data_IF_272303522330
#
_entry.id   IF_272303522330
#
_cell.length_a   1.000
_cell.length_b   1.000
_cell.length_c   1.000
_cell.angle_alpha   90.00
_cell.angle_beta   90.00
_cell.angle_gamma   90.00
#
_symmetry.space_group_name_H-M   'P 1'
#
loop_
_entity.id
_entity.type
_entity.pdbx_description
1 polymer ?
#
# COMPACT_ATOMS: atom_id res chain seq x y z
N UNK A 1 -36.64 -30.53 -0.47
CA UNK A 1 -36.53 -29.54 0.00
C UNK A 1 -35.35 -28.38 0.26
N UNK A 2 -34.61 -28.92 1.53
CA UNK A 2 -32.91 -28.57 1.66
C UNK A 2 -32.41 -28.29 0.47
N UNK A 3 -32.28 -29.50 -0.21
CA UNK A 3 -30.77 -29.12 -1.18
C UNK A 3 -31.18 -27.64 -2.41
N UNK A 4 -32.90 -27.56 -2.58
CA UNK A 4 -33.55 -26.68 -3.17
C UNK A 4 -33.36 -25.32 -2.33
N UNK A 5 -33.40 -25.35 -0.97
CA UNK A 5 -33.02 -23.72 -0.70
C UNK A 5 -31.68 -23.63 -0.12
N UNK A 6 -30.60 -23.97 -0.13
CA UNK A 6 -29.06 -24.23 -0.27
C UNK A 6 -29.21 -23.38 -1.27
N UNK A 7 -29.04 -24.42 -2.55
CA UNK A 7 -28.86 -23.94 -4.11
C UNK A 7 -29.38 -22.18 -4.32
N UNK A 8 -30.81 -22.01 -3.97
CA UNK A 8 -31.77 -20.92 -4.04
C UNK A 8 -30.86 -19.68 -3.02
N UNK A 9 -30.37 -20.00 -2.21
CA UNK A 9 -29.35 -19.22 -1.18
C UNK A 9 -27.97 -18.84 -1.63
N UNK A 10 -27.39 -19.83 -2.42
CA UNK A 10 -26.05 -19.94 -2.97
C UNK A 10 -26.15 -18.93 -4.18
N UNK A 11 -27.49 -18.80 -5.26
CA UNK A 11 -27.59 -18.11 -6.28
C UNK A 11 -27.77 -16.37 -5.60
N UNK A 12 -28.57 -16.57 -5.49
CA UNK A 12 -28.70 -15.14 -4.33
C UNK A 12 -27.27 -14.69 -3.81
N UNK A 13 -26.98 -15.23 -3.19
CA UNK A 13 -25.13 -14.39 -2.54
C UNK A 13 -24.28 -14.51 -3.45
N UNK A 14 -24.15 -15.28 -4.70
CA UNK A 14 -23.64 -15.22 -5.98
C UNK A 14 -23.79 -14.23 -6.44
N UNK A 15 -25.39 -13.37 -7.05
CA UNK A 15 -26.12 -12.86 -7.83
C UNK A 15 -25.66 -10.99 -6.85
N UNK A 16 -25.83 -11.28 -5.78
CA UNK A 16 -25.93 -10.32 -4.65
C UNK A 16 -24.36 -10.20 -5.05
N UNK A 17 -23.11 -10.74 -4.43
CA UNK A 17 -21.69 -10.89 -4.82
C UNK A 17 -21.30 -10.12 -6.18
N UNK A 18 -21.67 -10.53 -7.22
CA UNK A 18 -21.46 -10.16 -8.34
C UNK A 18 -21.93 -8.36 -8.96
N UNK A 19 -23.34 -8.38 -8.24
CA UNK A 19 -23.35 -7.00 -8.67
C UNK A 19 -22.69 -5.74 -7.64
N UNK A 20 -22.25 -6.50 -6.56
CA UNK A 20 -21.81 -5.16 -5.62
C UNK A 20 -19.65 -6.05 -6.01
N UNK A 21 -19.75 -6.24 -7.03
CA UNK A 21 -18.01 -6.98 -7.32
C UNK A 21 -16.97 -6.12 -7.34
N UNK A 22 -17.67 -4.68 -8.15
CA UNK A 22 -16.54 -3.29 -8.07
C UNK A 22 -17.12 -2.80 -6.73
N UNK A 23 -16.79 -3.40 -5.81
CA UNK A 23 -16.53 -2.29 -4.77
C UNK A 23 -14.92 -1.16 -5.07
N UNK A 24 -15.48 0.02 -4.68
CA UNK A 24 -14.78 0.96 -4.70
C UNK A 24 -13.64 0.57 -3.21
N UNK A 25 -12.44 0.89 -3.77
CA UNK A 25 -11.07 0.92 -2.87
C UNK A 25 -11.30 2.08 -1.73
N UNK A 26 -11.78 2.28 -0.78
CA UNK A 26 -11.28 2.76 0.11
C UNK A 26 -9.59 2.73 1.04
N UNK A 27 -8.95 3.51 0.41
CA UNK A 27 -7.49 3.01 0.80
C UNK A 27 -7.22 3.48 2.46
N UNK A 28 -8.38 3.97 2.93
CA UNK A 28 -8.03 4.75 4.64
C UNK A 28 -8.82 3.47 5.49
N UNK A 29 -9.12 2.69 4.63
CA UNK A 29 -10.16 1.66 5.49
C UNK A 29 -9.41 -0.22 5.11
N UNK A 30 -9.08 0.14 4.55
CA UNK A 30 -8.57 -1.15 3.44
C UNK A 30 -7.02 -1.70 3.92
N UNK A 31 -6.20 -2.95 4.08
CA UNK A 31 -4.98 -3.01 4.16
C UNK A 31 -4.87 -4.17 2.93
N UNK A 32 -3.83 -4.79 2.32
CA UNK A 32 -3.31 -5.20 1.98
C UNK A 32 -2.06 -6.89 2.92
N UNK A 33 -2.92 -7.55 2.70
CA UNK A 33 -2.40 -8.93 3.91
C UNK A 33 -1.58 -9.73 2.61
N UNK A 34 0.17 -10.06 3.40
CA UNK A 34 1.05 -10.65 2.97
C UNK A 34 1.00 -11.99 3.47
N UNK A 35 0.39 -12.97 3.20
CA UNK A 35 0.52 -13.88 4.47
C UNK A 35 1.77 -15.34 3.61
N UNK A 36 2.83 -15.44 4.95
CA UNK A 36 3.90 -16.25 4.43
C UNK A 36 4.89 -16.04 3.37
N UNK A 37 4.57 -14.87 2.87
CA UNK A 37 5.75 -14.95 2.35
C UNK A 37 7.59 -14.80 2.13
N UNK A 38 7.74 -15.83 2.98
CA UNK A 38 9.20 -16.44 3.27
C UNK A 38 9.46 -17.50 2.38
N UNK A 39 11.18 -17.44 2.67
CA UNK A 39 11.67 -18.35 1.95
C UNK A 39 11.21 -19.82 1.99
N UNK A 40 10.58 -20.21 3.21
CA UNK A 40 10.40 -21.69 3.10
C UNK A 40 9.47 -21.96 1.66
N UNK A 41 8.38 -20.92 1.97
CA UNK A 41 8.00 -21.11 1.01
C UNK A 41 8.66 -20.73 -1.04
N UNK A 42 9.03 -19.76 -0.80
CA UNK A 42 9.71 -18.96 -1.87
C UNK A 42 11.03 -19.74 -2.40
N UNK A 43 12.01 -19.90 -1.34
CA UNK A 43 13.08 -20.04 -2.09
C UNK A 43 13.13 -22.01 -2.41
N UNK A 44 13.47 -21.86 -3.95
CA UNK A 44 13.47 -23.21 -4.51
C UNK A 44 14.41 -24.43 -3.79
N UNK A 45 15.23 -24.09 -2.71
CA UNK A 45 15.41 -24.86 -1.90
C UNK A 45 15.17 -25.45 -0.96
N UNK A 46 13.99 -24.87 -0.56
CA UNK A 46 13.24 -25.14 0.72
C UNK A 46 12.46 -26.31 0.46
N UNK A 47 11.60 -26.77 2.09
CA UNK A 47 11.25 -28.18 1.85
C UNK A 47 9.55 -27.76 0.99
N UNK A 48 8.84 -26.80 1.49
CA UNK A 48 7.48 -26.42 1.24
C UNK A 48 7.83 -26.08 -0.68
N UNK A 49 8.53 -25.23 -1.28
CA UNK A 49 8.88 -25.21 -2.46
C UNK A 49 9.17 -26.39 -3.35
N UNK A 50 9.48 -27.63 -2.65
CA UNK A 50 10.13 -28.92 -3.45
C UNK A 50 8.80 -30.02 -3.36
N UNK A 51 7.49 -29.30 -2.25
CA UNK A 51 6.55 -30.22 -2.32
C UNK A 51 5.34 -29.77 -3.02
N UNK A 52 5.56 -28.16 -3.83
CA UNK A 52 4.51 -28.25 -4.67
C UNK A 52 4.33 -29.05 -6.13
N UNK A 53 2.95 -29.49 -5.67
CA UNK A 53 2.87 -30.17 -7.20
C UNK A 53 2.18 -29.64 -8.32
N UNK A 54 1.66 -28.48 -8.25
CA UNK A 54 1.06 -27.22 -9.25
C UNK A 54 1.99 -26.35 -9.08
N UNK A 55 3.01 -26.41 -9.88
CA UNK A 55 4.33 -25.64 -9.93
C UNK A 55 3.90 -24.07 -10.60
N UNK A 56 3.31 -24.33 -12.01
CA UNK A 56 2.65 -23.34 -12.42
C UNK A 56 1.94 -22.26 -11.86
N UNK A 57 0.72 -22.53 -10.89
CA UNK A 57 -0.44 -22.23 -10.32
C UNK A 57 0.38 -21.23 -9.94
N UNK A 58 1.36 -21.80 -8.61
CA UNK A 58 2.17 -21.19 -7.03
C UNK A 58 3.46 -20.26 -8.45
N UNK A 59 3.87 -20.04 -9.52
CA UNK A 59 4.68 -19.19 -9.58
C UNK A 59 3.66 -17.87 -10.50
N UNK A 60 2.88 -18.46 -11.01
CA UNK A 60 1.64 -17.52 -11.05
C UNK A 60 1.25 -16.47 -9.75
N UNK A 61 0.84 -17.60 -8.97
CA UNK A 61 0.50 -16.52 -7.63
C UNK A 61 1.66 -15.42 -7.49
N UNK A 62 2.98 -15.92 -7.00
CA UNK A 62 3.90 -15.22 -7.04
C UNK A 62 4.19 -13.87 -7.79
N UNK A 63 4.56 -14.03 -9.15
CA UNK A 63 4.15 -12.73 -9.84
C UNK A 63 2.87 -12.14 -9.87
N UNK A 64 1.67 -12.71 -9.52
CA UNK A 64 0.47 -11.48 -9.31
C UNK A 64 0.71 -11.09 -8.13
N UNK A 65 1.14 -11.46 -6.92
CA UNK A 65 1.43 -11.29 -5.72
C UNK A 65 2.58 -9.84 -5.53
N UNK A 66 3.35 -10.04 -6.48
CA UNK A 66 4.35 -8.68 -6.84
C UNK A 66 3.38 -7.59 -7.43
N UNK A 67 2.63 -7.75 -8.66
CA UNK A 67 1.57 -6.63 -9.35
C UNK A 67 1.36 -5.77 -7.81
N UNK A 68 0.23 -6.92 -7.23
CA UNK A 68 -0.95 -6.58 -6.42
C UNK A 68 0.44 -5.71 -5.24
N UNK A 69 1.13 -6.09 -4.69
CA UNK A 69 1.60 -5.63 -3.78
C UNK A 69 1.97 -4.22 -4.10
N UNK A 70 2.72 -4.03 -5.62
CA UNK A 70 3.27 -2.73 -6.28
C UNK A 70 1.69 -1.62 -6.24
N UNK A 71 0.92 -2.67 -6.80
CA UNK A 71 -0.39 -1.95 -6.44
C UNK A 71 -1.04 -0.97 -5.39
N UNK A 72 -1.03 -2.00 -4.46
CA UNK A 72 -1.75 -1.40 -2.99
C UNK A 72 -0.36 -0.05 -2.65
N UNK A 73 0.21 -0.20 -2.82
CA UNK A 73 1.28 0.52 -2.29
C UNK A 73 1.43 1.86 -3.40
N UNK A 74 1.37 1.72 -4.74
CA UNK A 74 1.26 2.89 -5.23
C UNK A 74 -0.07 3.94 -4.85
N UNK A 75 -1.05 2.92 -4.48
CA UNK A 75 -2.35 3.46 -4.10
C UNK A 75 -2.84 3.59 -2.46
N UNK A 76 -1.60 4.01 -1.97
CA UNK A 76 -1.19 4.22 -0.52
C UNK A 76 -2.05 3.23 0.54
N UNK A 77 -2.38 2.12 0.46
CA UNK A 77 -3.12 1.20 0.65
C UNK A 77 -2.21 0.69 1.94
N UNK A 78 -2.64 0.23 3.42
CA UNK A 78 -1.38 -0.02 4.14
C UNK A 78 -1.10 -1.94 3.77
N UNK A 79 0.29 -1.71 3.67
CA UNK A 79 0.83 -3.26 3.74
C UNK A 79 0.85 -4.00 4.98
N UNK A 80 0.05 -4.93 5.35
CA UNK A 80 0.42 -6.00 6.43
C UNK A 80 1.08 -7.16 5.81
N UNK A 81 2.69 -7.52 6.28
CA UNK A 81 2.99 -8.85 6.76
C UNK A 81 3.12 -9.79 7.62
N UNK A 82 2.59 -11.15 7.21
CA UNK A 82 2.10 -11.91 8.42
C UNK A 82 2.57 -13.56 7.77
N UNK A 83 4.12 -12.86 9.21
CA UNK A 83 5.07 -14.13 8.73
C UNK A 83 4.43 -15.27 9.54
N UNK A 84 4.76 -16.48 9.49
CA UNK A 84 4.70 -17.89 10.68
C UNK A 84 6.39 -17.84 11.27
N UNK A 85 5.97 -17.31 12.37
CA UNK A 85 7.91 -17.09 13.36
C UNK A 85 7.68 -18.11 14.21
N UNK A 86 8.68 -19.38 13.86
CA UNK A 86 8.52 -20.56 15.12
C UNK A 86 10.45 -20.17 15.62
N UNK A 87 10.60 -20.91 16.72
CA UNK A 87 11.43 -21.13 17.35
C UNK A 87 12.13 -22.28 16.51
N UNK A 88 13.29 -22.51 16.38
CA UNK A 88 14.12 -23.86 15.94
C UNK A 88 14.38 -24.57 16.69
N UNK A 89 13.42 -25.08 18.17
CA UNK A 89 13.26 -26.39 18.88
C UNK A 89 11.85 -26.46 19.07
N UNK A 90 10.43 -25.28 18.18
CA UNK A 90 8.96 -25.94 18.49
C UNK A 90 8.61 -25.63 19.55
N UNK A 91 9.26 -24.97 20.24
CA UNK A 91 8.38 -25.02 21.90
C UNK A 91 7.32 -24.36 21.98
N UNK A 92 6.73 -23.91 20.77
CA UNK A 92 5.66 -22.94 20.65
C UNK A 92 4.55 -23.95 20.43
N UNK A 93 4.87 -25.09 19.97
CA UNK A 93 3.59 -26.12 19.94
C UNK A 93 3.45 -27.15 21.23
N UNK A 94 4.47 -26.96 22.10
CA UNK A 94 4.47 -28.03 23.06
C UNK A 94 4.99 -29.06 22.61
N UNK A 95 5.07 -29.62 23.57
CA UNK A 95 5.43 -31.44 23.59
C UNK A 95 4.78 -32.61 22.97
N UNK A 96 3.64 -32.18 22.90
CA UNK A 96 2.47 -33.28 23.35
C UNK A 96 1.99 -33.24 21.93
N UNK A 97 2.18 -32.16 20.85
CA UNK A 97 0.91 -32.08 19.45
C UNK A 97 1.56 -33.57 18.72
N UNK A 98 0.30 -34.35 18.52
CA UNK A 98 0.22 -35.25 17.66
C UNK A 98 -0.91 -35.59 16.78
N UNK A 99 -1.36 -34.49 16.12
CA UNK A 99 -1.99 -34.25 14.49
C UNK A 99 -2.06 -32.68 14.25
N UNK A 100 -1.88 -33.32 13.16
CA UNK A 100 -1.95 -32.07 11.91
C UNK A 100 -0.28 -31.43 11.74
N UNK A 101 -0.74 -30.17 11.29
CA UNK A 101 0.65 -29.04 11.20
C UNK A 101 1.35 -29.06 12.27
N UNK A 102 1.24 -29.17 13.57
CA UNK A 102 1.68 -28.56 14.49
C UNK A 102 2.47 -30.43 15.19
N UNK A 103 2.29 -31.50 14.79
CA UNK A 103 2.59 -32.60 14.56
C UNK A 103 3.73 -32.83 13.34
N UNK A 104 3.50 -32.45 12.19
CA UNK A 104 4.23 -32.41 11.11
C UNK A 104 5.41 -31.40 11.18
N UNK A 105 4.87 -30.40 11.14
CA UNK A 105 6.16 -29.24 10.67
C UNK A 105 7.60 -29.28 11.64
N UNK A 106 7.31 -29.68 12.88
CA UNK A 106 8.44 -30.09 14.03
C UNK A 106 9.63 -31.68 13.36
N UNK A 107 8.70 -32.59 12.77
CA UNK A 107 9.26 -33.82 12.14
C UNK A 107 10.05 -33.30 10.81
N UNK A 108 9.55 -32.55 10.18
CA UNK A 108 10.27 -32.31 8.98
C UNK A 108 11.00 -30.86 8.84
N UNK A 109 10.93 -30.46 10.10
CA UNK A 109 12.03 -28.80 10.44
C UNK A 109 11.58 -28.11 9.00
N UNK A 110 10.65 -27.35 9.27
CA UNK A 110 10.24 -26.44 8.37
C UNK A 110 10.38 -25.25 8.73
N UNK A 111 10.09 -23.96 8.32
CA UNK A 111 10.69 -22.70 9.20
C UNK A 111 11.89 -22.43 10.02
N UNK A 112 12.79 -23.28 10.09
CA UNK A 112 14.25 -23.20 10.53
C UNK A 112 15.04 -22.24 9.74
N UNK A 113 16.24 -21.81 10.51
CA UNK A 113 17.77 -20.85 10.35
C UNK A 113 16.97 -19.68 9.08
N UNK A 114 17.77 -20.08 7.78
CA UNK A 114 16.55 -18.52 6.73
C UNK A 114 15.32 -18.28 6.03
N UNK A 115 15.18 -19.94 6.55
CA UNK A 115 13.46 -19.99 5.86
C UNK A 115 12.94 -19.46 6.52
N UNK A 116 12.81 -19.34 7.79
CA UNK A 116 11.54 -17.93 8.56
C UNK A 116 11.80 -16.79 8.02
N UNK A 117 12.61 -16.74 7.32
CA UNK A 117 12.42 -14.96 7.30
C UNK A 117 11.92 -14.74 6.06
N UNK A 118 11.87 -13.50 5.58
CA UNK A 118 10.70 -12.98 4.63
C UNK A 118 11.97 -13.01 3.12
N UNK A 119 11.06 -13.61 2.34
CA UNK A 119 11.77 -13.90 0.56
C UNK A 119 12.52 -12.52 0.46
N UNK A 120 13.55 -12.00 -0.37
CA UNK A 120 14.01 -11.27 -0.95
C UNK A 120 13.25 -9.86 -1.43
N UNK A 121 11.78 -10.79 -2.38
CA UNK A 121 11.07 -10.25 -3.40
C UNK A 121 9.99 -9.69 -2.69
N UNK A 122 9.64 -9.51 -1.59
CA UNK A 122 9.01 -9.19 -0.64
C UNK A 122 9.05 -9.12 1.03
N UNK A 123 10.51 -8.13 0.94
CA UNK A 123 11.12 -7.53 2.03
C UNK A 123 10.19 -6.48 2.37
N UNK A 124 9.54 -6.42 4.00
CA UNK A 124 8.72 -5.09 4.62
C UNK A 124 9.55 -4.04 4.63
N UNK A 125 9.20 -3.00 3.82
CA UNK A 125 9.86 -1.77 4.18
C UNK A 125 9.37 -0.83 5.29
N UNK A 126 9.84 0.23 5.10
CA UNK A 126 9.82 0.84 6.73
C UNK A 126 8.47 1.53 7.53
N UNK A 127 7.24 1.82 6.30
CA UNK A 127 6.18 1.54 6.66
C UNK A 127 5.46 0.57 6.71
N UNK A 128 5.51 -0.67 6.31
CA UNK A 128 5.09 -1.46 6.33
C UNK A 128 4.51 -2.72 7.44
N UNK A 129 3.53 -2.64 8.27
CA UNK A 129 3.07 -3.49 9.39
C UNK A 129 3.71 -4.65 9.28
N UNK A 130 4.23 -5.23 10.42
CA UNK A 130 5.12 -6.93 10.22
C UNK A 130 4.21 -7.55 11.93
N UNK A 131 3.06 -8.35 11.21
CA UNK A 131 2.59 -9.15 12.50
C UNK A 131 3.69 -9.87 13.17
N UNK A 132 3.14 -10.14 14.52
CA UNK A 132 4.16 -10.84 15.36
C UNK A 132 3.06 -11.56 16.65
N UNK A 133 3.98 -12.41 16.87
CA UNK A 133 2.99 -13.38 18.23
C UNK A 133 2.15 -15.12 17.38
N UNK A 134 1.87 -15.03 15.94
CA UNK A 134 1.34 -15.71 15.27
C UNK A 134 2.00 -16.98 15.43
N UNK A 135 0.91 -17.85 16.06
CA UNK A 135 1.34 -19.37 16.24
C UNK A 135 0.18 -20.23 15.64
N UNK A 136 -0.85 -19.83 14.68
CA UNK A 136 -1.66 -20.88 14.29
C UNK A 136 -1.82 -20.59 12.91
N UNK A 137 -2.62 -21.77 11.91
CA UNK A 137 -3.42 -21.43 10.61
C UNK A 137 -3.55 -20.01 10.40
N UNK A 138 -4.83 -19.33 11.13
CA UNK A 138 -5.01 -18.05 10.93
C UNK A 138 -3.83 -17.10 11.27
N UNK A 139 -3.97 -15.46 10.21
CA UNK A 139 -3.42 -14.65 10.75
C UNK A 139 -3.55 -14.53 11.44
N UNK A 140 -4.44 -14.05 12.54
CA UNK A 140 -4.91 -13.54 13.82
C UNK A 140 -4.25 -14.49 15.12
N UNK A 141 -4.56 -15.74 14.83
CA UNK A 141 -4.36 -17.27 16.18
C UNK A 141 -3.19 -16.46 16.83
N UNK A 142 -3.00 -15.81 17.94
CA UNK A 142 -2.29 -15.70 19.20
C UNK A 142 -1.04 -14.29 18.49
N UNK A 143 -2.06 -13.52 17.52
CA UNK A 143 -1.01 -12.26 16.94
C UNK A 143 -1.81 -11.38 17.26
N UNK A 144 -0.86 -10.13 17.00
CA UNK A 144 -0.91 -8.82 17.18
C UNK A 144 -2.33 -8.21 15.97
N UNK A 145 -2.14 -9.07 14.97
CA UNK A 145 -2.91 -8.67 13.47
C UNK A 145 -4.44 -7.90 14.02
N UNK A 146 -5.10 -8.65 15.16
CA UNK A 146 -6.34 -7.55 14.87
C UNK A 146 -6.47 -6.00 15.71
N UNK A 147 -5.21 -6.14 17.05
CA UNK A 147 -4.43 -4.59 17.37
C UNK A 147 -4.39 -3.91 16.39
N UNK A 148 -3.38 -4.26 15.24
CA UNK A 148 -3.22 -3.45 14.50
C UNK A 148 -4.47 -2.83 13.01
N UNK A 149 -4.89 -3.94 12.72
CA UNK A 149 -6.08 -3.46 12.14
C UNK A 149 -6.89 -2.49 12.65
N UNK A 150 -7.74 -2.73 14.36
CA UNK A 150 -8.10 -1.60 14.75
C UNK A 150 -7.74 -0.17 15.16
N UNK A 151 -6.48 -0.53 15.13
CA UNK A 151 -5.90 0.82 15.76
C UNK A 151 -6.03 1.96 14.58
N UNK A 152 -5.44 1.41 12.85
CA UNK A 152 -5.58 1.98 12.12
C UNK A 152 -7.01 1.88 11.08
N UNK A 153 -7.97 1.63 11.76
CA UNK A 153 -9.19 1.78 11.40
C UNK A 153 -9.44 0.89 10.10
N UNK A 154 -9.08 -0.21 9.84
CA UNK A 154 -8.75 -1.13 8.74
C UNK A 154 -10.33 -1.94 9.12
N UNK A 155 -10.65 -1.65 8.08
CA UNK A 155 -12.37 -2.84 8.14
C UNK A 155 -12.31 -3.96 6.52
N UNK A 156 -11.74 -3.49 5.44
CA UNK A 156 -11.52 -4.31 4.43
C UNK A 156 -10.06 -5.21 4.25
N UNK A 157 -9.73 -6.45 3.90
CA UNK A 157 -9.03 -6.94 4.22
C UNK A 157 -8.86 -7.65 2.55
N UNK A 158 -7.96 -7.38 1.73
CA UNK A 158 -7.35 -7.99 0.52
C UNK A 158 -6.28 -8.83 1.14
N UNK A 159 -6.32 -10.43 0.58
CA UNK A 159 -5.32 -11.22 0.87
C UNK A 159 -4.46 -12.03 0.38
N UNK A 160 -3.50 -12.50 0.40
CA UNK A 160 -2.59 -12.84 -0.68
C UNK A 160 -1.99 -14.24 0.23
N UNK A 161 -1.18 -15.01 -0.46
CA UNK A 161 -0.11 -15.95 0.07
C UNK A 161 -0.61 -17.20 0.25
N UNK A 162 -0.03 -17.76 1.10
CA UNK A 162 0.15 -18.95 1.34
C UNK A 162 -0.48 -20.19 2.85
N UNK A 163 -0.53 -20.68 2.83
CA UNK A 163 -1.61 -21.60 1.81
C UNK A 163 -2.79 -21.62 1.29
N UNK A 164 -3.70 -21.40 0.07
CA UNK A 164 -5.01 -21.01 -0.19
C UNK A 164 -5.80 -21.87 1.02
N UNK A 165 -5.80 -22.97 1.39
CA UNK A 165 -6.60 -23.83 1.96
C UNK A 165 -6.54 -24.14 2.93
N UNK A 166 -5.27 -23.38 3.94
CA UNK A 166 -4.62 -23.46 5.08
C UNK A 166 -5.05 -22.11 5.75
N UNK A 167 -4.01 -21.18 5.55
CA UNK A 167 -3.66 -20.30 6.70
C UNK A 167 -4.28 -18.84 5.97
N UNK A 168 -4.81 -19.04 4.70
CA UNK A 168 -5.21 -17.66 3.93
C UNK A 168 -6.66 -18.28 4.11
N UNK A 169 -7.35 -19.59 4.15
CA UNK A 169 -8.52 -19.63 4.73
C UNK A 169 -8.97 -19.57 5.76
N UNK A 170 -8.25 -20.23 7.04
CA UNK A 170 -8.23 -19.84 8.44
C UNK A 170 -8.29 -18.59 8.68
N UNK A 171 -7.36 -17.73 8.52
CA UNK A 171 -7.19 -16.05 8.07
C UNK A 171 -9.03 -15.18 7.48
N UNK A 172 -8.63 -15.55 6.26
CA UNK A 172 -10.06 -15.13 5.86
C UNK A 172 -11.23 -15.62 6.55
N UNK A 173 -11.31 -16.80 7.20
CA UNK A 173 -12.96 -17.51 7.91
C UNK A 173 -12.79 -16.16 9.40
N UNK A 174 -11.73 -16.29 9.88
CA UNK A 174 -11.67 -15.71 11.31
C UNK A 174 -11.70 -13.91 11.24
N UNK A 175 -11.20 -13.68 9.74
CA UNK A 175 -11.44 -11.85 9.42
C UNK A 175 -13.16 -11.61 9.23
N UNK A 176 -14.33 -12.49 8.99
CA UNK A 176 -15.47 -12.82 8.64
C UNK A 176 -15.74 -12.53 9.90
N UNK A 177 -15.54 -14.09 10.96
CA UNK A 177 -16.30 -14.15 12.41
C UNK A 177 -15.45 -12.45 13.33
N UNK A 178 -14.50 -11.61 13.03
CA UNK A 178 -14.38 -10.56 13.53
C UNK A 178 -15.28 -9.47 13.12
N UNK A 179 -15.68 -9.30 12.06
CA UNK A 179 -16.29 -8.68 11.37
C UNK A 179 -15.76 -7.47 10.34
N UNK A 180 -14.58 -8.18 9.99
CA UNK A 180 -13.71 -7.83 8.16
C UNK A 180 -14.52 -7.79 7.23
N UNK A 181 -14.23 -6.99 6.21
CA UNK A 181 -15.05 -7.57 5.12
C UNK A 181 -13.44 -8.72 4.31
N UNK A 182 -13.97 -9.54 3.98
CA UNK A 182 -12.63 -10.21 3.62
C UNK A 182 -12.50 -10.69 2.25
N UNK A 183 -11.87 -10.56 1.52
CA UNK A 183 -11.57 -10.71 -0.11
C UNK A 183 -10.35 -11.34 -0.23
N UNK A 184 -10.17 -12.37 -1.04
CA UNK A 184 -9.14 -13.52 -1.62
C UNK A 184 -9.04 -12.50 -2.32
N UNK A 185 -7.74 -11.89 -3.56
CA UNK A 185 -6.97 -12.48 -4.64
C UNK A 185 -6.88 -13.08 -4.67
N UNK A 186 -7.63 -14.03 -5.78
CA UNK A 186 -7.70 -15.42 -6.03
C UNK A 186 -6.22 -16.06 -7.02
N UNK A 187 -5.62 -15.42 -7.57
CA UNK A 187 -4.35 -15.96 -8.32
C UNK A 187 -3.67 -14.97 -7.97
N UNK A 188 -3.47 -14.34 -6.54
CA UNK A 188 -2.05 -14.36 -5.68
C UNK A 188 -2.25 -15.04 -4.63
N UNK A 189 -2.74 -16.36 -4.24
CA UNK A 189 -2.75 -17.16 -3.49
C UNK A 189 -2.38 -18.71 -4.46
N UNK A 190 -1.65 -19.27 -3.10
CA UNK A 190 -1.61 -21.31 -4.25
C UNK A 190 -1.42 -22.27 -3.00
N UNK A 191 -2.17 -23.18 -3.13
CA UNK A 191 -2.42 -24.24 -2.92
C UNK A 191 -1.25 -25.77 -3.01
N UNK A 192 -0.94 -26.80 -3.00
CA UNK A 192 0.04 -27.63 -3.17
C UNK A 192 -0.96 -27.94 -4.36
N UNK A 193 -1.83 -28.39 -4.71
CA UNK A 193 -2.87 -28.74 -5.79
C UNK A 193 -4.00 -27.96 -6.11
N UNK A 194 -3.57 -27.94 -7.53
CA UNK A 194 -5.28 -27.03 -8.00
C UNK A 194 -6.78 -27.10 -7.22
N UNK A 195 -6.89 -28.68 -7.20
CA UNK A 195 -8.06 -28.63 -6.56
C UNK A 195 -8.14 -28.22 -5.00
N UNK A 196 -7.14 -28.60 -4.23
CA UNK A 196 -7.17 -27.71 -2.73
C UNK A 196 -7.54 -26.47 -3.01
N UNK A 197 -7.47 -25.25 -3.90
CA UNK A 197 -6.96 -24.27 -4.18
C UNK A 197 -8.55 -23.85 -4.66
N UNK A 198 -8.94 -24.47 -5.57
CA UNK A 198 -10.22 -24.49 -6.25
C UNK A 198 -11.47 -24.38 -5.55
N UNK A 199 -11.35 -25.94 -4.57
CA UNK A 199 -12.36 -25.74 -3.38
C UNK A 199 -12.61 -25.09 -2.46
N UNK A 200 -11.99 -24.25 -1.68
CA UNK A 200 -11.65 -22.88 -1.38
C UNK A 200 -12.59 -21.86 -1.85
N UNK A 201 -11.98 -21.36 -2.94
CA UNK A 201 -12.47 -20.34 -3.98
C UNK A 201 -13.95 -20.64 -4.45
N UNK A 202 -14.63 -21.92 -5.01
CA UNK A 202 -15.72 -22.21 -5.43
C UNK A 202 -16.89 -22.45 -4.50
N UNK A 203 -15.94 -22.80 -3.05
CA UNK A 203 -17.28 -23.84 -2.02
C UNK A 203 -17.60 -23.14 -0.73
N UNK A 204 -16.58 -22.64 -0.81
CA UNK A 204 -16.28 -22.14 0.89
C UNK A 204 -16.45 -20.28 1.03
N UNK A 205 -15.44 -19.56 -0.28
CA UNK A 205 -15.50 -18.30 -0.32
C UNK A 205 -16.51 -17.33 0.53
N UNK A 206 -17.68 -17.66 -0.98
CA UNK A 206 -19.31 -16.65 -0.57
C UNK A 206 -19.81 -17.04 0.75
N UNK A 207 -19.47 -17.82 1.81
CA UNK A 207 -20.09 -17.74 2.90
C UNK A 207 -18.94 -17.07 4.06
N UNK A 208 -17.97 -16.60 3.49
CA UNK A 208 -17.13 -15.30 4.56
C UNK A 208 -16.78 -14.18 3.82
N UNK A 209 -16.91 -14.14 2.44
CA UNK A 209 -16.58 -12.91 2.39
C UNK A 209 -16.30 -13.16 0.18
N UNK A 210 -15.44 -12.60 -0.49
CA UNK A 210 -15.30 -12.32 -1.66
C UNK A 210 -13.81 -12.75 -2.38
N UNK A 211 -13.95 -13.30 -3.54
CA UNK A 211 -12.34 -13.55 -4.10
C UNK A 211 -13.04 -12.75 -5.43
N UNK A 212 -11.28 -11.63 -5.45
CA UNK A 212 -11.50 -11.12 -7.34
C UNK A 212 -10.31 -11.98 -7.66
N UNK A 213 -9.88 -11.24 -9.14
CA UNK A 213 -8.62 -11.67 -9.63
C UNK A 213 -8.04 -10.86 -9.16
N UNK A 214 -6.52 -10.94 -9.85
CA UNK A 214 -5.32 -9.40 -9.43
C UNK A 214 -5.61 -8.51 -10.51
N UNK A 215 -6.04 -8.45 -11.74
CA UNK A 215 -6.61 -8.21 -12.80
C UNK A 215 -7.70 -6.84 -12.51
N UNK A 216 -8.71 -7.80 -11.60
CA UNK A 216 -10.04 -6.61 -10.63
C UNK A 216 -9.47 -6.19 -9.45
N UNK A 217 -8.36 -6.17 -9.19
CA UNK A 217 -8.14 -5.65 -7.62
C UNK A 217 -6.97 -4.69 -8.44
N UNK A 218 -6.87 -4.07 -9.27
CA UNK A 218 -5.66 -3.39 -10.46
C UNK A 218 -6.41 -2.26 -10.84
N UNK A 219 -7.84 -2.86 -11.23
CA UNK A 219 -8.56 -2.00 -12.04
C UNK A 219 -9.73 -1.90 -11.13
N UNK A 220 -9.74 -1.42 -10.17
CA UNK A 220 -10.86 -1.48 -9.23
C UNK A 220 -10.88 0.26 -9.11
N UNK A 221 -11.57 1.09 -8.97
CA UNK A 221 -11.86 2.14 -8.41
C UNK A 221 -11.89 2.45 -7.06
N UNK A 222 -10.48 3.51 -6.43
CA UNK A 222 -9.50 3.86 -5.73
C UNK A 222 -10.27 5.13 -5.03
N UNK A 223 -11.26 5.34 -3.87
CA UNK A 223 -11.30 6.53 -2.92
C UNK A 223 -9.84 6.49 -2.29
N UNK A 224 -9.22 7.55 -3.42
CA UNK A 224 -7.22 8.02 -2.20
C UNK A 224 -7.90 9.62 -0.97
N UNK A 225 -7.39 9.46 -0.05
CA UNK A 225 -7.55 10.32 0.61
C UNK A 225 -6.21 11.83 -0.03
N UNK A 226 -6.62 12.56 -1.24
CA UNK A 226 -5.98 13.42 -2.01
C UNK A 226 -5.34 14.75 -0.99
N UNK A 227 -6.07 15.09 -0.03
CA UNK A 227 -5.56 15.88 1.10
C UNK A 227 -4.68 15.62 2.15
N UNK A 228 -4.02 14.23 2.08
CA UNK A 228 -3.40 13.19 3.14
C UNK A 228 -2.03 13.37 2.04
N UNK A 229 -2.04 13.14 1.30
CA UNK A 229 -1.45 13.00 -0.12
C UNK A 229 -0.25 14.70 -0.21
N UNK A 230 -1.56 15.54 -0.32
CA UNK A 230 -0.81 17.03 0.00
C UNK A 230 0.05 17.55 0.88
N UNK A 231 -0.76 17.27 2.20
CA UNK A 231 -0.41 17.41 3.63
C UNK A 231 0.88 16.73 4.11
N UNK A 232 0.82 15.63 3.30
CA UNK A 232 2.45 14.60 3.98
C UNK A 232 3.89 15.44 3.04
N UNK A 233 3.05 15.47 1.09
CA UNK A 233 4.27 16.60 0.53
C UNK A 233 4.62 17.68 0.85
N UNK A 234 3.95 18.47 1.51
CA UNK A 234 4.27 20.18 2.14
C UNK A 234 5.14 19.93 3.48
N UNK A 235 4.78 18.70 4.18
CA UNK A 235 4.79 18.59 5.43
C UNK A 235 6.79 17.44 5.25
N UNK A 236 7.39 17.23 4.62
CA UNK A 236 8.27 16.73 3.72
C UNK A 236 9.24 17.76 3.12
N UNK A 237 8.85 18.65 2.57
CA UNK A 237 8.90 19.81 1.97
C UNK A 237 9.92 20.42 2.86
N UNK A 238 8.69 21.13 4.46
CA UNK A 238 8.97 22.01 5.49
C UNK A 238 9.86 21.36 6.03
N UNK A 239 9.94 20.40 6.56
CA UNK A 239 11.19 19.11 7.27
C UNK A 239 12.46 19.11 6.11
N UNK A 240 12.26 19.57 5.23
CA UNK A 240 13.28 19.45 4.16
C UNK A 240 13.67 18.00 3.79
N UNK A 241 12.71 17.43 3.63
CA UNK A 241 13.16 15.33 3.69
C UNK A 241 13.11 15.48 1.83
N UNK A 242 14.03 16.00 1.35
CA UNK A 242 13.30 16.03 -0.15
C UNK A 242 13.27 14.84 -1.17
N UNK A 243 13.94 14.02 -0.31
CA UNK A 243 13.41 11.90 -0.89
C UNK A 243 11.89 11.66 -0.54
N UNK A 244 11.53 12.14 0.65
CA UNK A 244 10.31 11.84 1.24
C UNK A 244 9.16 12.66 0.49
N UNK A 245 9.28 14.21 0.43
CA UNK A 245 8.68 14.31 -0.76
C UNK A 245 8.26 14.42 -2.28
N UNK A 246 9.49 13.95 -3.15
CA UNK A 246 9.66 13.27 -4.26
C UNK A 246 8.90 11.85 -4.42
N UNK A 247 8.54 11.11 -2.95
CA UNK A 247 8.21 9.86 -2.55
C UNK A 247 6.45 10.00 -3.32
N UNK A 248 5.88 11.61 -3.04
CA UNK A 248 4.49 11.66 -3.17
C UNK A 248 4.80 12.10 -4.60
N UNK A 249 5.39 12.57 -5.41
CA UNK A 249 5.36 12.72 -7.22
C UNK A 249 5.73 11.25 -7.84
N UNK A 250 4.63 11.98 -9.05
CA UNK A 250 5.11 10.74 -9.85
C UNK A 250 6.02 10.74 -11.17
N UNK A 251 6.57 9.58 -11.59
CA UNK A 251 7.73 10.18 -12.34
C UNK A 251 7.73 10.80 -13.42
N UNK A 252 6.64 10.81 -13.84
CA UNK A 252 6.48 12.15 -15.27
C UNK A 252 5.65 12.77 -15.02
N UNK A 253 6.00 13.58 -13.52
CA UNK A 253 5.00 15.15 -13.22
C UNK A 253 4.94 15.85 -14.33
N UNK A 254 3.60 16.88 -14.37
CA UNK A 254 3.77 18.05 -14.88
C UNK A 254 3.82 19.09 -13.85
N UNK A 255 5.11 19.63 -13.65
CA UNK A 255 5.29 20.57 -12.40
C UNK A 255 5.73 22.00 -13.03
N UNK A 256 4.43 23.00 -12.23
CA UNK A 256 4.71 24.35 -13.10
C UNK A 256 4.97 25.31 -12.01
N UNK A 257 6.23 25.68 -11.73
CA UNK A 257 6.87 26.78 -10.53
C UNK A 257 6.23 28.54 -10.94
N UNK A 258 5.08 28.42 -11.16
CA UNK A 258 4.46 29.87 -11.49
C UNK A 258 4.20 30.43 -12.67
N UNK A 259 5.56 30.15 -13.58
CA UNK A 259 5.50 29.93 -15.01
C UNK A 259 6.90 29.19 -15.78
N UNK A 260 6.48 29.65 -16.95
CA UNK A 260 7.36 28.33 -17.56
C UNK A 260 8.80 29.22 -18.06
N UNK A 261 9.10 30.29 -17.92
CA UNK A 261 10.05 30.69 -18.18
C UNK A 261 10.29 32.46 -17.59
N UNK A 262 11.05 32.51 -17.11
CA UNK A 262 11.32 34.41 -16.54
C UNK A 262 12.39 34.70 -16.91
N UNK A 263 12.25 36.13 -18.24
CA UNK A 263 13.38 36.37 -18.47
C UNK A 263 14.36 37.04 -17.46
N UNK A 264 13.86 37.45 -16.18
CA UNK A 264 14.67 37.95 -15.20
C UNK A 264 15.13 37.07 -13.83
N UNK A 265 14.38 35.82 -14.22
CA UNK A 265 14.68 34.28 -12.81
C UNK A 265 14.50 33.34 -13.52
N UNK A 266 14.95 32.82 -14.17
CA UNK A 266 15.12 31.35 -14.44
C UNK A 266 14.92 30.64 -13.64
N UNK A 267 15.81 30.72 -12.43
CA UNK A 267 15.89 29.92 -11.85
C UNK A 267 14.72 29.01 -10.48
N UNK A 268 13.99 30.26 -10.31
CA UNK A 268 12.73 29.66 -9.49
C UNK A 268 11.69 29.77 -10.42
N UNK A 269 11.10 29.90 -11.51
CA UNK A 269 10.24 29.46 -12.54
C UNK A 269 10.82 28.27 -13.24
N UNK A 270 9.75 27.91 -13.80
CA UNK A 270 10.03 27.09 -14.73
C UNK A 270 8.71 25.35 -15.00
N UNK A 271 9.23 24.43 -15.87
CA UNK A 271 8.10 23.32 -16.48
C UNK A 271 9.32 22.22 -15.76
N UNK A 272 8.67 21.39 -15.06
CA UNK A 272 9.89 20.32 -14.74
C UNK A 272 8.80 19.08 -14.63
N UNK A 273 9.67 17.85 -15.29
CA UNK A 273 8.56 16.77 -16.44
C UNK A 273 8.91 15.93 -15.50
N UNK A 274 10.10 15.17 -14.61
CA UNK A 274 10.50 14.44 -14.14
C UNK A 274 11.17 14.74 -12.44
N UNK A 275 11.09 13.51 -11.62
CA UNK A 275 11.87 13.50 -10.47
C UNK A 275 12.92 14.17 -10.10
N UNK A 276 13.92 14.20 -10.92
CA UNK A 276 15.14 14.63 -11.16
C UNK A 276 15.47 16.07 -11.41
N UNK A 277 14.55 16.55 -12.71
CA UNK A 277 14.48 18.12 -12.29
C UNK A 277 13.88 18.96 -11.15
N UNK A 278 13.41 17.91 -10.71
CA UNK A 278 12.62 18.63 -9.78
C UNK A 278 13.31 18.35 -8.53
N UNK A 279 14.36 17.39 -8.33
CA UNK A 279 15.26 17.47 -6.93
C UNK A 279 15.97 18.07 -7.68
N UNK A 280 16.64 18.83 -8.57
CA UNK A 280 17.57 20.09 -8.62
C UNK A 280 16.73 21.39 -8.52
N UNK A 281 15.81 21.73 -9.01
CA UNK A 281 14.97 22.69 -8.60
C UNK A 281 14.66 22.83 -7.27
N UNK A 282 14.47 21.85 -6.56
CA UNK A 282 14.70 22.01 -4.94
C UNK A 282 15.91 22.34 -4.19
N UNK A 283 16.78 21.82 -4.72
CA UNK A 283 18.46 21.97 -4.40
C UNK A 283 18.89 23.39 -4.03
N UNK A 284 18.57 23.96 -5.90
CA UNK A 284 18.44 25.18 -5.83
C UNK A 284 17.62 26.13 -5.72
N UNK A 285 16.51 25.69 -5.07
CA UNK A 285 16.06 26.97 -4.13
C UNK A 285 16.50 27.51 -2.49
N UNK A 286 16.89 26.80 -2.49
CA UNK A 286 18.02 27.01 -0.87
C UNK A 286 19.39 28.15 -1.28
N UNK A 287 19.32 28.39 -2.12
CA UNK A 287 20.24 29.10 -2.73
C UNK A 287 20.48 30.74 -2.54
N UNK A 288 18.69 30.88 -3.35
CA UNK A 288 18.30 31.99 -3.53
C UNK A 288 17.53 32.39 -2.33
N UNK A 289 17.15 31.50 -1.49
CA UNK A 289 15.65 32.07 -0.47
C UNK A 289 16.28 31.24 0.93
N UNK A 290 15.69 31.93 2.19
CA UNK A 290 15.73 31.34 3.46
C UNK A 290 14.35 31.74 3.91
N UNK A 291 13.95 30.61 3.98
CA UNK A 291 11.99 30.46 4.22
C UNK A 291 12.06 30.44 5.83
N UNK A 292 11.23 31.78 5.76
CA UNK A 292 10.98 32.38 7.24
C UNK A 292 9.47 31.83 8.14
N UNK A 293 8.39 31.69 7.43
CA UNK A 293 7.15 31.11 7.37
C UNK A 293 6.54 30.40 6.42
N UNK A 294 6.12 29.32 6.26
CA UNK A 294 5.30 28.69 5.50
C UNK A 294 3.70 27.87 5.73
N UNK A 295 2.69 28.29 5.70
CA UNK A 295 1.60 27.75 6.38
C UNK A 295 0.59 27.34 5.16
N UNK A 296 0.09 25.90 5.74
CA UNK A 296 -1.00 26.06 4.76
C UNK A 296 -2.21 26.44 5.69
N UNK A 297 -3.15 27.08 4.52
CA UNK A 297 -4.47 27.95 5.58
C UNK A 297 -5.62 27.08 5.46
N UNK A 298 -5.65 26.47 4.22
CA UNK A 298 -6.84 25.73 3.47
C UNK A 298 -6.72 24.92 2.47
N UNK A 299 -7.04 23.66 2.75
CA UNK A 299 -7.02 22.26 1.62
C UNK A 299 -8.67 22.20 0.89
N UNK A 300 -8.97 22.25 -0.35
CA UNK A 300 -10.00 21.50 -0.95
C UNK A 300 -10.01 20.82 -2.35
N UNK A 301 -11.07 20.03 -2.64
CA UNK A 301 -10.82 18.82 -3.38
C UNK A 301 -11.99 18.76 -4.38
N UNK A 302 -11.85 18.12 -5.32
CA UNK A 302 -12.77 17.58 -5.86
C UNK A 302 -12.46 16.08 -6.63
N UNK A 303 -13.06 15.90 -7.98
CA UNK A 303 -12.71 14.06 -8.28
C UNK A 303 -10.99 13.76 -8.52
N UNK A 304 -10.53 15.05 -9.04
CA UNK A 304 -9.09 14.89 -9.45
C UNK A 304 -7.88 16.13 -9.16
N UNK A 305 -8.27 16.56 -8.68
CA UNK A 305 -7.82 17.78 -7.92
C UNK A 305 -7.56 18.45 -6.51
N UNK A 306 -6.83 18.54 -5.85
CA UNK A 306 -6.57 19.46 -4.97
C UNK A 306 -5.89 20.60 -4.76
N UNK A 307 -7.20 21.76 -4.38
CA UNK A 307 -6.73 23.31 -4.37
C UNK A 307 -6.34 23.59 -2.90
N UNK A 308 -4.54 24.08 -2.91
CA UNK A 308 -4.37 24.88 -1.88
C UNK A 308 -4.28 26.05 -1.48
N UNK A 309 -4.81 26.80 -0.44
CA UNK A 309 -4.61 28.28 -0.17
C UNK A 309 -3.43 28.47 1.36
N UNK A 310 -2.38 29.01 1.44
CA UNK A 310 -1.70 29.43 1.85
C UNK A 310 -0.82 30.92 1.69
N UNK A 311 0.21 30.91 3.07
CA UNK A 311 1.01 31.83 3.43
C UNK A 311 2.67 31.78 3.49
N UNK A 312 3.56 32.26 2.61
CA UNK A 312 4.55 32.38 2.90
C UNK A 312 5.35 33.44 2.99
N UNK A 313 6.61 33.43 3.51
CA UNK A 313 7.42 34.47 3.91
C UNK A 313 8.93 34.12 3.63
N UNK A 314 9.62 34.68 3.09
CA UNK A 314 11.14 34.42 2.42
C UNK A 314 12.00 35.80 3.22
N UNK A 315 13.18 35.33 3.31
CA UNK A 315 14.35 36.75 2.96
C UNK A 315 14.79 36.11 1.75
N UNK A 316 14.77 36.61 0.67
CA UNK A 316 15.53 37.21 0.41
C UNK A 316 17.26 37.86 0.30
N UNK A 317 18.14 36.28 -0.11
CA UNK A 317 19.55 35.88 0.31
C UNK A 317 20.77 37.15 -0.18
N UNK A 318 20.46 37.81 -1.47
CA UNK A 318 21.17 38.56 -2.05
C UNK A 318 21.39 39.81 -1.06
N UNK A 319 20.25 40.20 -1.05
CA UNK A 319 20.07 41.69 -0.35
C UNK A 319 19.19 41.84 0.68
N UNK A 320 18.52 40.66 1.34
CA UNK A 320 18.13 40.52 2.71
C UNK A 320 16.72 41.40 2.80
N UNK A 321 16.05 41.59 1.66
CA UNK A 321 14.56 41.95 1.68
C UNK A 321 13.84 41.05 2.03
N UNK A 322 12.48 41.09 2.75
CA UNK A 322 11.90 40.14 3.00
C UNK A 322 10.49 40.31 1.62
N UNK A 323 10.11 38.92 1.45
CA UNK A 323 9.28 38.97 0.56
C UNK A 323 8.04 38.00 1.59
N UNK A 324 7.04 38.51 1.60
CA UNK A 324 5.37 37.57 1.51
C UNK A 324 4.70 38.02 1.07
N UNK A 325 3.62 36.85 0.55
CA UNK A 325 2.52 36.65 -0.16
C UNK A 325 1.65 35.29 0.43
N UNK A 326 0.41 35.23 0.14
CA UNK A 326 -0.15 34.44 -0.34
C UNK A 326 0.00 33.91 -1.29
N UNK A 327 -0.29 32.25 -1.24
CA UNK A 327 -0.19 31.56 -2.32
C UNK A 327 -1.52 30.60 -2.83
N UNK A 328 -1.33 30.09 -3.62
CA UNK A 328 -2.05 29.35 -4.27
C UNK A 328 -1.27 28.04 -4.92
N UNK A 329 -1.79 26.56 -4.59
CA UNK A 329 -1.52 25.80 -5.46
C UNK A 329 -2.56 24.74 -6.33
N UNK A 330 -2.56 24.31 -7.43
CA UNK A 330 -3.67 23.16 -7.99
C UNK A 330 -2.73 21.94 -8.27
N UNK A 331 -3.49 21.05 -7.73
CA UNK A 331 -2.66 19.99 -7.52
C UNK A 331 -3.35 18.54 -7.73
N UNK A 332 -3.46 18.01 -8.89
CA UNK A 332 -3.94 16.90 -9.67
C UNK A 332 -3.16 15.28 -9.22
N UNK A 333 -4.01 14.67 -8.48
CA UNK A 333 -3.35 13.26 -7.97
C UNK A 333 -4.15 12.25 -8.72
N UNK A 334 -3.40 11.24 -9.23
CA UNK A 334 -3.36 10.13 -9.80
C UNK A 334 -2.57 8.78 -9.28
N UNK A 335 -3.07 7.62 -8.76
CA UNK A 335 -2.66 6.52 -8.35
C UNK A 335 -1.49 7.32 -7.13
N UNK A 336 -2.38 7.58 -5.87
CA UNK A 336 -1.90 8.38 -5.02
C UNK A 336 -0.26 9.34 -5.36
N UNK A 337 -0.16 9.83 -6.57
CA UNK A 337 0.84 10.16 -6.87
C UNK A 337 0.56 11.62 -7.54
N UNK A 338 1.28 12.86 -7.26
CA UNK A 338 0.71 14.18 -7.85
C UNK A 338 1.32 14.02 -8.95
N UNK A 339 0.43 14.17 -10.19
CA UNK A 339 0.85 13.98 -11.61
C UNK A 339 0.82 15.43 -12.26
N UNK A 340 0.63 16.64 -12.05
CA UNK A 340 0.43 17.98 -11.55
C UNK A 340 0.32 18.61 -10.83
N UNK A 341 1.06 19.60 -10.71
CA UNK A 341 1.50 20.87 -9.25
C UNK A 341 1.62 22.05 -10.41
N UNK A 342 0.87 23.19 -10.16
CA UNK A 342 1.50 24.73 -10.59
C UNK A 342 0.59 25.39 -9.12
N UNK A 343 1.82 26.14 -9.01
CA UNK A 343 1.88 26.96 -8.19
C UNK A 343 1.21 28.70 -8.70
N UNK A 344 1.32 29.52 -7.52
CA UNK A 344 0.66 30.75 -7.92
C UNK A 344 0.96 31.51 -6.61
N UNK A 345 1.88 32.83 -7.04
CA UNK A 345 2.08 33.78 -5.92
C UNK A 345 2.16 34.86 -6.47
N UNK A 346 2.21 35.89 -5.63
CA UNK A 346 2.92 37.30 -6.47
C UNK A 346 4.05 37.66 -6.87
N UNK A 347 4.60 36.94 -8.13
CA UNK A 347 5.68 37.48 -9.11
C UNK A 347 6.24 38.81 -9.00
N UNK A 348 5.37 39.69 -9.30
CA UNK A 348 5.66 40.84 -9.66
C UNK A 348 6.50 41.57 -8.74
N UNK A 349 5.49 41.27 -7.14
CA UNK A 349 6.62 41.68 -6.17
C UNK A 349 7.70 41.43 -5.47
N UNK A 350 8.06 39.67 -5.90
CA UNK A 350 8.94 39.00 -5.51
C UNK A 350 10.34 39.72 -6.50
N UNK A 351 9.78 39.99 -7.72
CA UNK A 351 10.99 40.39 -8.61
C UNK A 351 11.41 41.98 -8.78
N UNK A 352 10.44 42.14 -8.40
CA UNK A 352 10.50 43.93 -7.56
C UNK A 352 11.90 44.20 -6.82
N UNK A 353 11.35 43.09 -5.32
CA UNK A 353 12.55 42.97 -4.54
C UNK A 353 14.04 42.58 -4.71
N UNK A 354 13.69 41.53 -5.80
CA UNK A 354 15.36 41.03 -5.87
C UNK A 354 16.08 41.97 -6.60
N UNK A 355 15.46 43.29 -7.39
CA UNK A 355 16.59 44.03 -8.36
C UNK A 355 16.68 45.58 -7.54
N UNK A 356 16.17 45.26 -6.36
CA UNK A 356 16.75 46.09 -5.63
C UNK A 356 18.02 45.94 -4.79
N UNK A 357 18.91 47.10 -5.42
CA UNK A 357 20.63 47.13 -5.09
C UNK A 357 21.04 47.23 -3.53
#
# INVERSE_FOLDING_TARGET
MIKMFMLTLLIVINLYSKENKMQEIDTKSSALLLIEYQNEWLDKKSKLYGFMKDKKQFEASIKNSKEALEYARNIGMKIIHIPLVLSDDYKEFGNDAKYGLRAVIPQVKTWQDKNKDFHKDFLPKEEDFVVSGRLGASGFAGSNLDAILKNNGIKTLYMTGFATNVCVESTFREAHDKGYNAIVIDDATSSFTKEEKEFFIKNIVHHFGLNISTKEFLTSKVNIDKKEIVKGFYKALGERNIQNALSFIDENIEYLAVKETSPTFPELYGKYRNKKELLEFFIHLNEYYKTLDFRIESIAENENSVFVKGYLKYEILKNKEIYETDFMAFIDIENSLIKKYKFFKDTAFLEYLYKKE
#
